data_IF_100952507570
#
_entry.id   IF_100952507570
#
_cell.length_a   1.000
_cell.length_b   1.000
_cell.length_c   1.000
_cell.angle_alpha   90.00
_cell.angle_beta   90.00
_cell.angle_gamma   90.00
#
_symmetry.space_group_name_H-M   'P 1'
#
loop_
_entity.id
_entity.type
_entity.pdbx_description
1 polymer ?
#
# COMPACT_ATOMS: atom_id res chain seq x y z
N UNK A 1 9.46 -5.55 -9.02
CA UNK A 1 8.14 -5.79 -8.27
C UNK A 1 7.44 -5.16 -8.91
N UNK A 2 7.50 -3.46 -9.02
CA UNK A 2 6.26 -2.70 -9.95
C UNK A 2 5.72 -3.42 -10.79
N UNK A 3 6.34 -3.38 -12.22
CA UNK A 3 5.91 -3.67 -13.06
C UNK A 3 5.37 -5.20 -13.29
N UNK A 4 5.22 -5.92 -12.59
CA UNK A 4 4.31 -7.06 -11.90
C UNK A 4 3.13 -6.82 -11.29
N UNK A 5 2.80 -5.48 -10.49
CA UNK A 5 2.02 -4.86 -9.35
C UNK A 5 0.85 -4.57 -11.25
N UNK A 6 1.54 -3.53 -12.09
CA UNK A 6 0.77 -3.00 -13.79
C UNK A 6 0.02 -3.99 -13.99
N UNK A 7 1.34 -4.96 -14.69
CA UNK A 7 0.49 -6.11 -15.74
C UNK A 7 -0.24 -7.08 -15.11
N UNK A 8 -0.01 -7.63 -14.40
CA UNK A 8 -0.97 -8.38 -13.41
C UNK A 8 -2.46 -7.95 -12.32
N UNK A 9 -2.34 -6.57 -12.10
CA UNK A 9 -4.07 -6.14 -11.70
C UNK A 9 -4.94 -6.56 -12.71
N UNK A 10 -4.43 -6.36 -14.00
CA UNK A 10 -5.71 -6.62 -14.58
C UNK A 10 -6.04 -8.19 -14.59
N UNK A 11 -4.98 -9.03 -15.13
CA UNK A 11 -5.43 -10.39 -14.96
C UNK A 11 -6.08 -11.06 -14.01
N UNK A 12 -5.43 -10.38 -12.98
CA UNK A 12 -5.92 -11.00 -11.36
C UNK A 12 -7.13 -10.34 -11.35
N UNK A 13 -8.07 -9.20 -11.39
CA UNK A 13 -9.20 -8.98 -11.36
C UNK A 13 -9.95 -9.53 -12.58
N UNK A 14 -9.60 -10.36 -13.30
CA UNK A 14 -10.79 -11.23 -14.41
C UNK A 14 -10.46 -12.61 -13.93
N UNK A 15 -9.38 -12.84 -13.24
CA UNK A 15 -9.15 -14.29 -13.00
C UNK A 15 -10.25 -14.21 -11.54
N UNK A 16 -9.97 -13.30 -10.61
CA UNK A 16 -11.20 -13.11 -9.43
C UNK A 16 -12.55 -13.36 -9.76
N UNK A 17 -12.81 -12.33 -10.45
CA UNK A 17 -14.37 -12.06 -11.09
C UNK A 17 -15.26 -13.31 -11.91
N UNK A 18 -13.99 -14.54 -12.12
CA UNK A 18 -14.70 -15.63 -13.20
C UNK A 18 -14.74 -16.43 -11.83
N UNK A 19 -13.52 -16.69 -10.96
CA UNK A 19 -12.87 -18.08 -10.53
C UNK A 19 -13.31 -17.79 -8.62
N UNK A 20 -13.72 -16.35 -8.37
CA UNK A 20 -13.81 -15.91 -6.90
C UNK A 20 -12.86 -15.84 -6.09
N UNK A 21 -13.34 -14.60 -5.06
CA UNK A 21 -12.06 -14.47 -3.97
C UNK A 21 -11.48 -15.54 -3.75
N UNK A 22 -10.94 -16.48 -3.17
CA UNK A 22 -10.83 -17.28 -2.94
C UNK A 22 -9.96 -18.08 -3.41
N UNK A 23 -10.22 -18.22 -4.90
CA UNK A 23 -9.15 -18.95 -5.59
C UNK A 23 -8.50 -18.07 -6.14
N UNK A 24 -8.51 -16.44 -6.36
CA UNK A 24 -7.84 -15.64 -6.15
C UNK A 24 -6.97 -15.47 -5.16
N UNK A 25 -7.21 -15.58 -3.64
CA UNK A 25 -6.13 -15.58 -2.92
C UNK A 25 -5.17 -16.70 -2.74
N UNK A 26 -5.70 -18.08 -2.74
CA UNK A 26 -4.92 -19.62 -3.22
C UNK A 26 -4.02 -19.21 -4.46
N UNK A 27 -4.21 -18.74 -5.43
CA UNK A 27 -3.62 -19.05 -6.13
C UNK A 27 -2.22 -17.43 -6.28
N UNK A 28 -2.33 -16.36 -5.67
CA UNK A 28 -1.41 -15.32 -5.13
C UNK A 28 -0.32 -16.31 -4.23
N UNK A 29 -0.88 -16.28 -3.36
CA UNK A 29 -0.29 -17.31 -2.15
C UNK A 29 0.52 -18.54 -3.00
N UNK A 30 0.21 -19.10 -3.69
CA UNK A 30 1.29 -20.17 -4.03
C UNK A 30 2.31 -19.53 -5.52
N UNK A 31 1.33 -18.53 -6.42
CA UNK A 31 2.75 -17.82 -6.70
C UNK A 31 3.53 -17.48 -5.84
N UNK A 32 3.35 -16.80 -4.92
CA UNK A 32 4.26 -16.06 -3.96
C UNK A 32 5.38 -17.23 -3.18
N UNK A 33 4.53 -18.40 -2.77
CA UNK A 33 5.69 -19.56 -2.30
C UNK A 33 6.44 -19.80 -3.59
N UNK A 34 6.00 -20.00 -4.24
CA UNK A 34 6.57 -20.89 -5.87
C UNK A 34 7.81 -19.59 -5.95
N UNK A 35 7.04 -18.51 -6.03
CA UNK A 35 8.47 -17.09 -6.11
C UNK A 35 9.65 -17.46 -5.13
N UNK A 36 8.77 -17.50 -3.90
CA UNK A 36 10.25 -17.53 -2.84
C UNK A 36 11.44 -18.85 -2.77
N UNK A 37 10.54 -19.65 -3.46
CA UNK A 37 11.60 -21.26 -3.35
C UNK A 37 12.44 -21.16 -4.69
N UNK A 38 12.07 -20.50 -5.93
CA UNK A 38 13.01 -20.30 -6.86
C UNK A 38 14.14 -19.36 -6.69
N UNK A 39 14.41 -18.89 -5.77
CA UNK A 39 15.30 -18.08 -4.90
C UNK A 39 16.44 -19.36 -4.31
N UNK A 40 16.07 -20.35 -4.38
CA UNK A 40 16.86 -21.21 -3.71
C UNK A 40 18.16 -22.20 -5.11
N UNK A 41 17.52 -22.55 -6.89
CA UNK A 41 18.02 -22.24 -7.67
C UNK A 41 18.63 -21.01 -8.01
N UNK A 42 18.33 -20.12 -7.77
CA UNK A 42 19.20 -18.38 -8.21
C UNK A 42 20.65 -18.31 -7.05
N UNK A 43 19.83 -18.48 -5.94
CA UNK A 43 21.56 -19.07 -4.91
C UNK A 43 22.34 -20.04 -5.57
N UNK A 44 22.34 -20.92 -5.89
CA UNK A 44 22.71 -22.24 -6.49
C UNK A 44 23.39 -21.79 -7.76
N UNK A 45 22.89 -21.43 -8.76
CA UNK A 45 22.91 -21.06 -10.12
C UNK A 45 23.80 -19.53 -10.53
N UNK A 46 23.89 -18.76 -9.32
CA UNK A 46 24.23 -17.39 -8.83
C UNK A 46 23.80 -16.99 -10.35
N UNK A 47 22.65 -16.87 -10.81
CA UNK A 47 21.76 -16.41 -12.11
C UNK A 47 21.09 -15.09 -12.27
N UNK A 48 21.40 -13.82 -12.44
CA UNK A 48 21.34 -12.81 -11.70
C UNK A 48 19.23 -13.24 -12.68
N UNK A 49 19.42 -13.52 -14.07
CA UNK A 49 18.01 -13.26 -14.48
C UNK A 49 16.81 -14.27 -13.83
N UNK A 50 17.91 -15.27 -12.96
CA UNK A 50 17.11 -16.25 -12.23
C UNK A 50 15.87 -15.33 -10.78
N UNK A 51 16.95 -14.70 -10.13
CA UNK A 51 16.14 -13.81 -9.45
C UNK A 51 15.33 -12.74 -9.92
N UNK A 52 15.78 -12.41 -10.94
CA UNK A 52 14.77 -10.65 -11.10
C UNK A 52 13.53 -11.72 -11.69
N UNK A 53 13.29 -12.97 -12.61
CA UNK A 53 12.16 -13.76 -12.76
C UNK A 53 11.62 -14.24 -11.40
N UNK A 54 12.21 -14.77 -10.28
CA UNK A 54 11.74 -14.75 -9.25
C UNK A 54 10.92 -13.57 -8.61
N UNK A 55 11.57 -12.48 -8.16
CA UNK A 55 10.92 -11.31 -8.02
C UNK A 55 10.04 -10.78 -8.64
N UNK A 56 9.61 -11.26 -9.68
CA UNK A 56 8.79 -10.67 -10.95
C UNK A 56 7.15 -11.58 -10.35
N UNK A 57 7.53 -13.10 -10.22
CA UNK A 57 6.35 -13.88 -10.05
C UNK A 57 6.02 -13.59 -8.66
N UNK A 58 6.65 -13.45 -7.46
CA UNK A 58 6.40 -12.29 -5.85
C UNK A 58 5.89 -11.70 -6.50
N UNK A 59 6.13 -10.90 -7.15
CA UNK A 59 5.38 -9.58 -7.53
C UNK A 59 3.75 -9.65 -7.74
N UNK A 60 3.83 -10.54 -8.96
CA UNK A 60 2.44 -11.52 -9.37
C UNK A 60 1.58 -12.01 -8.36
N UNK A 61 2.21 -12.88 -7.47
CA UNK A 61 1.49 -13.50 -6.73
C UNK A 61 0.91 -12.21 -5.46
N UNK A 62 1.88 -11.11 -5.16
CA UNK A 62 1.44 -10.12 -4.19
C UNK A 62 0.11 -9.23 -4.73
N UNK A 63 0.19 -8.87 -6.10
CA UNK A 63 -0.60 -8.27 -6.54
C UNK A 63 -2.34 -9.24 -6.89
N UNK A 64 -2.15 -10.86 -7.15
CA UNK A 64 -3.43 -11.09 -6.80
C UNK A 64 -3.84 -11.03 -5.21
N UNK A 65 -3.01 -11.05 -4.55
CA UNK A 65 -3.65 -10.90 -3.10
C UNK A 65 -4.04 -9.60 -2.68
N UNK A 66 -3.41 -8.73 -3.39
CA UNK A 66 -3.91 -7.59 -2.75
C UNK A 66 -5.57 -7.27 -3.88
N UNK A 67 -5.37 -7.57 -4.74
CA UNK A 67 -6.55 -7.37 -5.53
C UNK A 67 -7.82 -8.54 -5.07
N UNK A 68 -7.07 -9.38 -4.53
CA UNK A 68 -8.38 -10.19 -3.84
C UNK A 68 -8.70 -9.70 -2.64
N UNK A 69 -7.85 -9.52 -1.35
CA UNK A 69 -7.75 -9.83 0.03
C UNK A 69 -8.38 -7.88 0.40
N UNK A 70 -8.23 -7.09 -0.08
CA UNK A 70 -8.07 -5.66 -0.16
C UNK A 70 -9.97 -5.73 -0.09
N UNK A 71 -10.49 -5.89 -1.45
CA UNK A 71 -11.77 -5.92 -1.71
C UNK A 71 -12.49 -6.71 -1.13
N UNK A 72 -12.11 -7.52 -0.72
CA UNK A 72 -12.74 -8.80 0.01
C UNK A 72 -13.11 -7.83 1.59
N UNK A 73 -11.83 -7.99 2.01
CA UNK A 73 -12.03 -6.97 3.53
C UNK A 73 -13.23 -5.88 3.44
N UNK A 74 -13.01 -5.36 2.47
CA UNK A 74 -14.21 -4.41 2.25
C UNK A 74 -15.71 -4.38 2.17
N UNK A 75 -15.79 -5.95 1.81
CA UNK A 75 -17.37 -6.19 1.49
C UNK A 75 -17.82 -7.23 2.74
N UNK A 76 -16.81 -7.22 3.76
CA UNK A 76 -17.03 -8.61 4.28
C UNK A 76 -17.56 -8.00 5.73
N UNK A 77 -18.77 -7.59 5.75
CA UNK A 77 -19.52 -7.34 6.78
C UNK A 77 -20.39 -5.81 6.11
N UNK A 78 -20.62 -4.32 7.35
CA UNK A 78 -21.08 -3.72 7.00
C UNK A 78 -20.69 -2.87 6.42
N UNK A 79 -21.06 -2.05 4.95
CA UNK A 79 -21.36 -1.32 4.54
C UNK A 79 -20.50 0.28 5.05
N UNK A 80 -20.58 0.19 5.75
CA UNK A 80 -20.50 1.72 6.99
C UNK A 80 -18.68 1.70 7.93
N UNK A 81 -18.83 0.15 8.02
CA UNK A 81 -17.25 0.10 8.86
C UNK A 81 -16.33 -0.53 7.76
N UNK A 82 -16.80 -0.49 6.21
CA UNK A 82 -15.79 -1.33 4.91
C UNK A 82 -14.40 -0.65 5.64
N UNK A 83 -14.10 1.17 5.60
CA UNK A 83 -12.96 1.76 5.54
C UNK A 83 -12.40 0.98 6.85
N UNK A 84 -12.74 1.20 8.37
CA UNK A 84 -12.39 0.84 9.75
C UNK A 84 -11.87 -0.68 9.21
N UNK A 85 -12.58 -1.73 9.03
CA UNK A 85 -11.85 -3.16 9.07
C UNK A 85 -11.05 -3.06 7.86
N UNK A 86 -11.08 -2.69 6.82
CA UNK A 86 -9.63 -2.28 6.05
C UNK A 86 -8.47 -2.20 6.77
N UNK A 87 -8.39 -1.14 7.28
CA UNK A 87 -7.65 -0.12 7.95
C UNK A 87 -6.46 -1.37 9.22
N UNK A 88 -7.95 -1.76 9.73
CA UNK A 88 -7.48 -3.07 10.74
C UNK A 88 -6.55 -4.04 10.32
N UNK A 89 -7.04 -4.42 9.22
CA UNK A 89 -6.43 -5.40 8.82
C UNK A 89 -5.24 -4.83 8.52
N UNK A 90 -4.61 -3.89 7.82
CA UNK A 90 -3.88 -3.39 7.25
C UNK A 90 -2.60 -2.87 8.10
N UNK A 91 -3.31 -2.90 9.42
CA UNK A 91 -2.50 -2.68 10.57
C UNK A 91 -1.81 -3.43 10.82
N UNK A 92 -1.87 -5.07 10.70
CA UNK A 92 -1.01 -6.22 10.84
C UNK A 92 0.24 -6.30 9.60
N UNK A 93 -0.26 -6.00 8.61
CA UNK A 93 0.39 -5.27 7.15
C UNK A 93 1.63 -4.67 8.09
N UNK A 94 1.41 -3.28 8.86
CA UNK A 94 2.70 -2.67 9.12
C UNK A 94 3.15 -3.12 10.46
N UNK A 95 2.75 -4.52 11.54
CA UNK A 95 3.23 -4.79 11.83
C UNK A 95 4.35 -5.72 11.93
N UNK A 96 4.01 -6.52 10.35
CA UNK A 96 4.53 -7.69 9.33
C UNK A 96 5.94 -6.64 9.07
N UNK A 97 5.68 -5.29 8.60
CA UNK A 97 6.91 -4.20 8.43
C UNK A 97 7.62 -4.26 9.24
N UNK A 98 7.39 -4.33 10.58
CA UNK A 98 8.09 -3.86 11.98
C UNK A 98 9.23 -5.37 12.44
N UNK A 99 8.50 -6.07 12.27
CA UNK A 99 8.69 -7.91 12.81
C UNK A 99 10.07 -8.80 12.00
N UNK A 100 9.59 -8.05 10.23
CA UNK A 100 10.17 -8.90 9.39
C UNK A 100 11.86 -8.09 9.28
N UNK A 101 12.34 -7.23 9.78
CA UNK A 101 13.87 -7.02 9.38
C UNK A 101 14.30 -7.21 11.11
N UNK A 102 13.18 -7.07 11.77
CA UNK A 102 14.02 -7.82 13.17
C UNK A 102 14.33 -9.21 13.11
N UNK A 103 13.49 -10.22 12.70
CA UNK A 103 13.40 -11.53 12.41
C UNK A 103 14.86 -11.79 11.64
N UNK A 104 14.47 -10.83 10.21
CA UNK A 104 15.76 -11.07 9.14
C UNK A 104 17.08 -10.63 10.13
N UNK A 105 17.06 -9.80 10.55
CA UNK A 105 18.46 -9.07 11.22
C UNK A 105 19.18 -9.99 12.11
N UNK A 106 18.03 -10.72 12.96
CA UNK A 106 18.24 -11.96 14.07
C UNK A 106 19.00 -13.00 13.01
N UNK A 107 17.99 -13.51 12.08
CA UNK A 107 18.60 -15.06 11.59
C UNK A 107 20.14 -14.64 10.48
N UNK A 108 19.68 -13.60 10.23
CA UNK A 108 21.06 -13.24 9.14
C UNK A 108 22.34 -13.19 9.64
N UNK A 109 22.17 -12.50 10.88
CA UNK A 109 23.52 -11.81 11.48
C UNK A 109 23.51 -12.68 12.72
N UNK A 110 23.25 -13.61 13.17
CA UNK A 110 23.11 -14.07 14.81
C UNK A 110 24.35 -15.37 14.85
N UNK A 111 25.34 -15.12 13.67
CA UNK A 111 26.06 -16.79 13.77
C UNK A 111 27.41 -15.78 13.31
N UNK A 112 28.43 -16.06 14.25
CA UNK A 112 29.58 -15.77 14.32
C UNK A 112 30.58 -15.64 13.35
N UNK A 113 31.10 -14.43 12.89
CA UNK A 113 32.83 -14.24 12.65
C UNK A 113 33.02 -14.81 11.40
N UNK A 114 32.52 -15.35 10.52
CA UNK A 114 32.86 -16.57 9.33
C UNK A 114 32.53 -15.17 8.17
N UNK A 115 33.69 -14.80 7.28
CA UNK A 115 33.31 -14.57 5.86
C UNK A 115 33.15 -15.61 5.19
N UNK A 116 32.08 -16.13 4.58
CA UNK A 116 31.94 -17.19 3.98
C UNK A 116 30.15 -17.25 3.75
N UNK A 117 29.57 -16.41 2.62
CA UNK A 117 28.08 -16.76 1.90
C UNK A 117 27.15 -16.68 2.77
N UNK A 118 26.99 -15.53 3.80
CA UNK A 118 25.21 -15.24 4.61
C UNK A 118 24.20 -15.93 3.57
N UNK A 119 23.83 -16.92 3.89
CA UNK A 119 23.02 -17.53 3.59
C UNK A 119 21.43 -17.11 3.37
N UNK A 120 21.77 -15.99 2.49
CA UNK A 120 20.36 -15.94 2.22
C UNK A 120 19.24 -16.07 1.81
N UNK A 121 19.47 -17.42 1.54
CA UNK A 121 18.33 -18.41 1.11
C UNK A 121 17.63 -18.76 1.90
N UNK A 122 17.77 -19.18 3.38
CA UNK A 122 17.41 -19.59 4.49
C UNK A 122 16.47 -18.70 5.12
N UNK A 123 16.28 -17.79 5.28
CA UNK A 123 14.76 -16.28 5.01
C UNK A 123 14.15 -16.55 4.22
N UNK A 124 14.45 -16.57 2.89
CA UNK A 124 13.24 -17.04 1.94
C UNK A 124 12.61 -18.60 1.50
N UNK A 125 13.78 -19.48 2.20
CA UNK A 125 12.75 -20.72 2.56
C UNK A 125 11.79 -20.83 3.36
N UNK A 126 12.21 -20.16 4.77
CA UNK A 126 11.68 -19.98 5.78
C UNK A 126 9.70 -19.26 5.22
N UNK A 127 10.41 -18.00 4.80
CA UNK A 127 9.00 -17.39 4.08
C UNK A 127 8.65 -17.98 3.29
N UNK A 128 8.48 -18.61 2.38
CA UNK A 128 8.12 -19.51 1.13
C UNK A 128 7.42 -20.87 2.09
N UNK A 129 8.06 -21.29 2.75
CA UNK A 129 6.84 -22.66 3.78
C UNK A 129 6.12 -21.92 4.29
N UNK A 130 6.45 -20.96 5.77
CA UNK A 130 4.74 -20.16 6.35
C UNK A 130 4.44 -19.84 5.32
N UNK A 131 4.70 -18.77 4.25
CA UNK A 131 3.40 -19.05 2.92
C UNK A 131 2.06 -19.64 2.58
N UNK A 132 3.22 -21.21 2.02
CA UNK A 132 2.24 -22.14 1.61
C UNK A 132 1.71 -22.94 2.95
N UNK A 133 2.05 -22.84 3.89
CA UNK A 133 1.37 -23.24 5.02
C UNK A 133 0.05 -22.41 4.94
N UNK A 134 0.08 -21.19 4.87
CA UNK A 134 -1.31 -20.15 4.76
C UNK A 134 -2.21 -20.66 3.65
N UNK A 135 -1.33 -20.69 2.58
CA UNK A 135 -1.96 -21.49 1.39
C UNK A 135 -2.68 -22.37 1.66
N UNK A 136 -2.15 -23.57 2.30
CA UNK A 136 -3.22 -24.72 2.84
C UNK A 136 -4.00 -24.25 3.56
N UNK A 137 -4.23 -23.37 4.23
CA UNK A 137 -5.02 -23.20 5.76
C UNK A 137 -6.30 -22.83 4.43
N UNK A 138 -5.80 -21.43 3.88
CA UNK A 138 -6.84 -21.04 3.31
C UNK A 138 -7.44 -21.88 1.62
N UNK A 139 -6.63 -22.47 1.47
CA UNK A 139 -7.55 -23.60 0.48
C UNK A 139 -8.31 -24.82 0.97
N UNK A 140 -8.42 -24.56 2.71
CA UNK A 140 -9.58 -25.53 3.66
C UNK A 140 -10.66 -24.66 4.32
N UNK A 141 -10.61 -23.57 4.41
CA UNK A 141 -11.35 -22.56 4.94
C UNK A 141 -12.41 -22.06 3.70
N UNK A 142 -13.57 -22.08 3.91
CA UNK A 142 -15.11 -22.17 3.05
C UNK A 142 -15.08 -20.44 3.22
N UNK A 143 -14.85 -19.38 2.38
CA UNK A 143 -14.86 -18.11 2.12
C UNK A 143 -16.05 -17.72 1.46
N UNK A 144 -17.21 -17.54 2.53
CA UNK A 144 -18.71 -16.91 1.74
C UNK A 144 -18.21 -15.86 0.67
N UNK A 145 -18.92 -16.49 -0.62
CA UNK A 145 -18.88 -15.79 -1.84
C UNK A 145 -20.01 -14.88 -1.78
N UNK A 146 -19.43 -13.74 -2.37
CA UNK A 146 -20.01 -12.55 -2.23
C UNK A 146 -20.81 -12.78 -3.55
N UNK A 147 -22.17 -13.16 -3.36
CA UNK A 147 -23.02 -12.95 -4.50
C UNK A 147 -23.16 -11.16 -5.08
N UNK A 148 -22.73 -10.76 -6.09
CA UNK A 148 -22.74 -9.83 -7.07
C UNK A 148 -24.10 -9.43 -7.74
N UNK A 149 -25.34 -8.95 -7.59
CA UNK A 149 -26.30 -8.33 -8.16
C UNK A 149 -25.71 -7.72 -8.94
N UNK A 150 -26.85 -7.79 -10.28
CA UNK A 150 -26.17 -7.43 -11.62
C UNK A 150 -26.73 -5.77 -11.34
N UNK A 151 -26.05 -4.61 -10.93
CA UNK A 151 -26.88 -3.26 -11.06
C UNK A 151 -27.27 -2.67 -12.91
N UNK A 152 -28.67 -2.70 -13.26
CA UNK A 152 -28.49 -2.50 -14.35
C UNK A 152 -29.56 -1.05 -14.31
N UNK A 153 -29.14 -0.50 -15.21
CA UNK A 153 -29.55 1.21 -15.47
C UNK A 153 -31.36 0.98 -14.99
N UNK A 154 -31.98 2.21 -14.92
CA UNK A 154 -33.44 2.29 -15.44
C UNK A 154 -33.70 1.73 -16.92
N UNK A 155 -33.03 1.73 -17.71
CA UNK A 155 -33.31 1.74 -19.18
C UNK A 155 -32.87 0.29 -19.71
N UNK A 156 -32.25 -1.05 -18.60
CA UNK A 156 -31.33 -2.23 -18.73
C UNK A 156 -29.65 -2.28 -19.43
N UNK A 157 -29.15 -1.26 -19.29
CA UNK A 157 -28.03 -1.26 -19.85
C UNK A 157 -26.85 -1.50 -18.57
N UNK A 158 -25.69 -2.11 -19.36
CA UNK A 158 -24.70 -2.17 -18.42
C UNK A 158 -23.94 -0.67 -18.29
N UNK A 159 -23.77 -0.09 -17.02
CA UNK A 159 -23.20 1.22 -17.13
C UNK A 159 -21.72 0.87 -16.96
N UNK A 160 -20.83 1.20 -17.51
CA UNK A 160 -19.33 1.71 -17.53
C UNK A 160 -18.55 1.69 -16.63
N UNK A 161 -18.02 1.75 -16.13
CA UNK A 161 -17.09 1.80 -14.50
C UNK A 161 -16.63 3.05 -14.89
N UNK A 162 -16.42 3.94 -16.29
CA UNK A 162 -15.74 5.05 -16.22
C UNK A 162 -17.02 5.97 -16.76
N UNK A 163 -18.08 5.87 -16.11
CA UNK A 163 -19.46 6.40 -15.75
C UNK A 163 -19.04 7.34 -14.87
N UNK A 164 -18.45 7.01 -13.37
CA UNK A 164 -18.37 7.26 -12.22
C UNK A 164 -17.31 7.83 -12.20
N UNK A 165 -17.77 9.39 -11.90
CA UNK A 165 -16.62 10.26 -11.64
C UNK A 165 -15.73 10.04 -10.13
N UNK A 166 -16.62 9.79 -9.19
CA UNK A 166 -15.67 9.19 -8.44
C UNK A 166 -14.75 8.15 -7.88
N UNK A 167 -15.16 7.36 -8.52
CA UNK A 167 -14.21 6.49 -8.83
C UNK A 167 -12.96 6.73 -9.78
N UNK A 168 -13.53 7.37 -10.59
CA UNK A 168 -12.09 7.90 -11.24
C UNK A 168 -11.46 8.78 -10.61
N UNK A 169 -11.98 9.78 -9.72
CA UNK A 169 -11.40 10.80 -9.02
C UNK A 169 -10.44 9.75 -7.50
N UNK A 170 -11.40 8.77 -7.32
CA UNK A 170 -10.85 8.09 -6.07
C UNK A 170 -9.43 7.42 -6.53
N UNK A 171 -9.04 6.82 -8.15
CA UNK A 171 -8.21 5.98 -8.84
C UNK A 171 -7.10 7.27 -8.97
N UNK A 172 -7.74 8.47 -8.91
CA UNK A 172 -6.44 9.55 -9.43
C UNK A 172 -5.64 9.95 -7.98
N UNK A 173 -6.53 9.91 -6.54
CA UNK A 173 -6.24 10.26 -5.32
C UNK A 173 -5.44 9.08 -4.83
N UNK A 174 -5.49 7.84 -5.11
CA UNK A 174 -4.77 6.35 -4.76
C UNK A 174 -3.54 6.76 -5.30
N UNK A 175 -3.71 7.15 -6.60
CA UNK A 175 -2.28 7.25 -7.56
C UNK A 175 -1.22 8.56 -6.80
N UNK A 176 -1.69 9.44 -6.73
CA UNK A 176 -1.16 10.20 -5.82
C UNK A 176 -0.60 10.26 -5.11
N UNK A 177 -1.59 9.13 -4.06
CA UNK A 177 -1.10 9.44 -2.47
C UNK A 177 0.13 8.51 -2.56
N UNK A 178 0.13 7.28 -3.62
CA UNK A 178 1.47 6.02 -3.73
C UNK A 178 2.78 6.88 -4.53
N UNK A 179 2.61 7.58 -5.13
CA UNK A 179 3.59 8.66 -5.80
C UNK A 179 4.24 9.48 -4.26
N UNK A 180 2.93 10.49 -2.99
CA UNK A 180 3.86 10.88 -1.97
C UNK A 180 4.34 10.30 -0.88
N UNK A 181 3.94 8.94 -0.49
CA UNK A 181 4.08 8.07 0.08
C UNK A 181 5.63 7.19 0.01
N UNK A 182 5.52 7.11 -0.97
CA UNK A 182 6.72 6.25 -2.03
C UNK A 182 7.83 6.85 -1.79
N UNK A 183 7.79 8.21 -2.27
CA UNK A 183 8.97 9.32 -2.28
C UNK A 183 9.43 10.12 -0.86
N UNK A 184 8.30 9.88 -0.56
CA UNK A 184 8.55 10.59 1.01
C UNK A 184 9.62 9.13 1.61
N UNK A 185 9.24 7.87 1.79
CA UNK A 185 9.66 7.02 2.31
C UNK A 185 11.46 7.00 1.80
N UNK A 186 11.31 6.62 0.36
CA UNK A 186 12.77 6.92 -0.50
C UNK A 186 13.98 7.56 0.09
N UNK A 187 13.11 9.29 0.31
CA UNK A 187 14.27 10.23 0.21
C UNK A 187 14.12 10.92 1.67
N UNK A 188 13.46 10.17 2.53
CA UNK A 188 13.72 9.72 3.86
C UNK A 188 15.04 10.19 4.37
N UNK A 189 16.19 9.29 4.47
CA UNK A 189 17.29 9.26 4.77
C UNK A 189 18.04 9.98 4.22
N UNK A 190 18.11 10.26 2.89
CA UNK A 190 18.95 11.46 2.19
C UNK A 190 18.63 12.83 2.89
N UNK A 191 16.97 13.21 3.10
CA UNK A 191 17.29 14.13 3.56
C UNK A 191 17.56 14.78 4.92
N UNK A 192 17.52 13.63 5.78
CA UNK A 192 17.87 13.81 7.30
C UNK A 192 19.17 14.08 7.14
N UNK A 193 20.15 13.54 6.11
CA UNK A 193 21.42 12.92 6.51
C UNK A 193 21.80 14.59 5.81
N UNK A 194 21.30 15.07 4.53
CA UNK A 194 21.59 16.35 3.94
C UNK A 194 21.52 17.27 4.63
N UNK A 195 20.37 17.19 5.70
CA UNK A 195 20.19 18.23 6.92
C UNK A 195 21.26 17.98 7.91
N UNK A 196 22.35 17.27 7.83
CA UNK A 196 23.43 17.45 9.37
C UNK A 196 22.79 16.87 10.23
N UNK A 197 21.51 16.39 10.27
CA UNK A 197 20.30 16.60 11.52
C UNK A 197 21.47 14.92 12.28
N UNK A 198 21.49 13.64 11.16
CA UNK A 198 22.11 12.47 11.58
C UNK A 198 22.72 12.08 10.72
N UNK A 199 23.22 10.97 11.33
CA UNK A 199 24.44 9.89 10.18
C UNK A 199 22.94 9.02 9.17
N UNK A 200 23.61 8.01 8.24
CA UNK A 200 22.48 7.50 7.48
C UNK A 200 21.75 6.33 8.14
N UNK A 201 23.07 5.38 9.32
CA UNK A 201 22.48 4.74 10.12
C UNK A 201 21.16 5.19 11.28
N UNK A 202 21.58 6.08 11.67
CA UNK A 202 20.71 6.80 12.80
C UNK A 202 19.83 6.94 12.01
N UNK A 203 19.52 7.30 10.66
CA UNK A 203 18.40 7.84 10.09
C UNK A 203 17.54 6.89 10.07
N UNK A 204 18.11 5.74 9.40
CA UNK A 204 17.33 4.58 8.97
C UNK A 204 16.63 3.76 9.99
N UNK A 205 17.31 4.11 11.26
CA UNK A 205 16.43 3.67 13.15
C UNK A 205 15.07 4.38 13.36
N UNK A 206 15.68 5.92 12.71
CA UNK A 206 14.47 6.81 13.07
C UNK A 206 13.48 6.35 12.20
N UNK A 207 13.60 6.14 11.18
CA UNK A 207 12.76 6.00 9.56
C UNK A 207 11.94 4.33 9.87
N UNK A 208 12.63 3.89 10.62
CA UNK A 208 12.24 2.27 10.82
C UNK A 208 10.77 2.11 12.36
N UNK A 209 11.59 2.58 13.22
CA UNK A 209 10.93 2.82 15.22
C UNK A 209 10.24 4.03 14.48
N UNK A 210 10.74 5.15 14.18
CA UNK A 210 9.90 6.74 14.49
C UNK A 210 8.70 6.56 13.12
N UNK A 211 9.45 6.51 12.25
CA UNK A 211 8.04 6.80 10.58
C UNK A 211 7.62 5.46 11.02
N UNK A 212 7.69 4.31 10.50
CA UNK A 212 7.37 2.97 10.43
C UNK A 212 6.00 2.52 11.43
N UNK A 213 6.72 2.75 12.70
CA UNK A 213 6.17 2.12 13.91
C UNK A 213 4.77 3.59 14.32
N UNK A 214 4.77 4.70 13.75
CA UNK A 214 4.15 5.79 13.83
C UNK A 214 2.99 5.58 12.82
N UNK A 215 3.39 5.06 11.67
CA UNK A 215 2.53 4.58 10.53
C UNK A 215 1.63 3.66 11.24
N UNK A 216 1.88 2.46 11.51
CA UNK A 216 1.81 1.41 12.51
C UNK A 216 0.39 1.90 13.38
N UNK A 217 0.93 2.74 14.67
CA UNK A 217 -0.08 3.14 15.60
C UNK A 217 -0.93 4.15 14.95
N UNK A 218 -0.46 5.14 14.00
CA UNK A 218 -1.50 5.79 13.53
C UNK A 218 -2.84 4.60 12.69
N UNK A 219 -2.24 3.57 11.83
CA UNK A 219 -3.05 2.74 11.41
C UNK A 219 -4.43 2.41 12.42
N UNK A 220 -3.70 1.60 13.56
CA UNK A 220 -4.73 1.23 14.74
C UNK A 220 -5.23 2.58 15.51
N UNK A 221 -4.60 3.32 15.81
CA UNK A 221 -5.51 4.49 16.36
C UNK A 221 -6.74 4.69 15.43
N UNK A 222 -6.74 5.03 14.02
CA UNK A 222 -7.18 5.56 13.31
C UNK A 222 -8.35 4.46 12.57
N UNK A 223 -8.05 3.07 12.79
CA UNK A 223 -8.80 1.67 12.73
C UNK A 223 -10.02 2.40 13.91
N UNK A 224 -9.66 2.71 14.37
CA UNK A 224 -10.45 2.70 15.98
C UNK A 224 -11.22 4.35 16.11
N UNK A 225 -11.09 5.20 15.59
CA UNK A 225 -11.90 6.46 15.56
C UNK A 225 -12.59 6.31 14.54
N UNK A 226 -12.29 5.83 13.28
CA UNK A 226 -13.27 5.37 12.25
C UNK A 226 -14.60 4.58 12.79
N UNK A 227 -14.69 3.58 13.63
CA UNK A 227 -15.30 3.04 14.34
C UNK A 227 -16.62 3.88 14.71
N UNK A 228 -16.14 5.10 14.96
CA UNK A 228 -16.95 6.10 15.80
C UNK A 228 -17.11 7.33 14.84
N UNK A 229 -15.86 7.90 13.72
CA UNK A 229 -16.38 8.70 13.23
C UNK A 229 -16.04 8.19 11.12
N UNK A 230 -17.72 8.65 10.75
CA UNK A 230 -17.42 8.98 9.05
C UNK A 230 -16.12 8.85 8.30
N UNK A 231 -15.48 8.23 7.67
CA UNK A 231 -14.61 7.68 7.04
C UNK A 231 -13.85 8.75 5.96
N UNK A 232 -14.83 9.59 5.50
CA UNK A 232 -14.90 10.73 4.79
C UNK A 232 -14.19 12.49 5.33
N UNK A 233 -14.92 12.12 6.76
CA UNK A 233 -14.53 13.31 7.32
C UNK A 233 -13.19 12.84 8.22
N UNK A 234 -12.61 11.41 8.47
CA UNK A 234 -11.13 10.94 8.86
C UNK A 234 -10.09 11.78 8.09
N UNK A 235 -10.59 11.19 6.63
CA UNK A 235 -9.65 11.03 5.59
C UNK A 235 -9.29 13.26 4.93
N UNK A 236 -10.51 13.52 5.35
CA UNK A 236 -9.75 15.27 5.19
C UNK A 236 -8.97 15.85 5.72
N UNK A 237 -9.41 15.13 7.92
CA UNK A 237 -8.30 15.87 8.66
C UNK A 237 -7.20 14.85 8.33
N UNK A 238 -6.64 13.93 8.05
CA UNK A 238 -5.41 13.47 7.30
C UNK A 238 -4.87 14.28 6.47
N UNK A 239 -5.66 14.39 5.45
CA UNK A 239 -5.50 14.92 3.93
C UNK A 239 -4.73 16.51 4.39
N UNK A 240 -5.82 17.17 5.34
CA UNK A 240 -5.27 18.56 5.97
C UNK A 240 -3.51 18.33 6.64
N UNK A 241 -3.20 17.44 7.09
CA UNK A 241 -2.30 17.65 8.18
C UNK A 241 -1.54 16.92 7.22
N UNK A 242 -1.16 16.25 6.55
CA UNK A 242 -0.21 15.83 5.16
C UNK A 242 0.06 17.24 4.63
N UNK A 243 -0.43 17.64 4.16
CA UNK A 243 -0.78 19.09 3.24
C UNK A 243 0.63 19.68 4.56
N UNK A 244 -0.09 19.87 5.14
CA UNK A 244 0.36 20.97 6.78
C UNK A 244 1.50 20.22 6.73
N UNK A 245 2.16 18.99 7.37
CA UNK A 245 3.01 18.61 7.39
C UNK A 245 4.39 19.10 6.54
N UNK A 246 3.80 18.49 4.68
CA UNK A 246 4.62 18.73 3.89
C UNK A 246 5.19 20.41 3.51
N UNK A 247 4.11 21.08 3.57
CA UNK A 247 4.70 22.59 3.83
C UNK A 247 5.54 22.81 4.79
N UNK A 248 5.66 22.37 5.90
CA UNK A 248 6.25 22.41 6.67
C UNK A 248 7.83 22.03 7.04
N UNK A 249 7.84 20.86 5.86
CA UNK A 249 8.94 20.45 5.46
C UNK A 249 9.75 21.62 4.67
N UNK A 250 8.78 21.91 3.43
CA UNK A 250 9.26 23.06 2.49
C UNK A 250 10.16 24.41 2.98
N UNK A 251 9.72 24.68 4.40
CA UNK A 251 9.75 25.85 4.87
C UNK A 251 11.14 25.86 5.92
N UNK A 252 11.29 24.60 5.52
CA UNK A 252 13.17 24.32 6.09
C UNK A 252 13.10 25.07 7.48
N UNK A 253 12.64 24.80 8.37
CA UNK A 253 12.30 25.19 9.73
C UNK A 253 13.29 24.05 10.71
N UNK A 254 14.43 23.50 10.34
CA UNK A 254 15.40 22.55 11.05
C UNK A 254 14.57 21.43 11.86
N UNK A 255 15.34 21.16 12.98
CA UNK A 255 14.49 19.81 13.56
C UNK A 255 12.59 19.66 13.84
N UNK A 256 12.14 21.26 13.37
CA UNK A 256 10.32 21.24 13.12
C UNK A 256 9.95 20.45 11.97
N UNK A 257 11.00 20.46 10.97
CA UNK A 257 10.55 20.03 9.90
C UNK A 257 10.67 18.23 9.83
N UNK A 258 11.83 17.98 10.40
CA UNK A 258 12.29 16.44 10.91
C UNK A 258 10.74 15.49 11.76
N UNK A 259 10.35 16.41 13.19
CA UNK A 259 8.83 16.61 13.41
C UNK A 259 7.79 16.30 12.76
N UNK A 260 7.54 17.08 12.26
CA UNK A 260 6.30 17.64 11.26
C UNK A 260 6.46 16.41 9.98
N UNK A 261 7.77 15.72 9.64
CA UNK A 261 7.66 14.54 8.63
C UNK A 261 7.35 13.45 9.37
N UNK A 262 8.13 12.83 10.22
CA UNK A 262 7.59 12.30 11.16
C UNK A 262 6.07 12.23 11.78
N UNK A 263 5.30 13.30 12.25
CA UNK A 263 3.80 13.32 12.32
C UNK A 263 3.00 12.91 11.06
N UNK A 264 3.50 13.20 9.55
CA UNK A 264 3.10 13.18 8.61
C UNK A 264 2.78 12.21 8.56
N UNK A 265 3.62 10.78 8.66
CA UNK A 265 3.26 9.37 8.31
C UNK A 265 2.18 9.00 9.80
N UNK A 266 1.99 9.38 10.38
CA UNK A 266 0.61 9.19 11.23
C UNK A 266 -0.56 9.26 10.53
N UNK A 267 -0.23 10.40 9.64
CA UNK A 267 -1.40 10.97 9.14
C UNK A 267 -1.50 9.94 8.08
N UNK A 268 -1.09 9.79 6.96
CA UNK A 268 -0.31 9.14 5.77
C UNK A 268 -1.06 7.79 6.21
N UNK A 269 -0.88 7.03 6.97
CA UNK A 269 -1.27 5.81 7.41
C UNK A 269 -2.35 5.22 7.19
N UNK A 270 -3.72 6.22 7.28
CA UNK A 270 -4.85 5.77 7.04
C UNK A 270 -5.33 6.07 6.04
N UNK A 271 -5.04 6.57 4.83
CA UNK A 271 -5.49 7.40 3.94
C UNK A 271 -5.13 6.22 2.65
N UNK A 272 -4.51 5.69 2.08
CA UNK A 272 -4.70 4.35 1.47
C UNK A 272 -6.37 3.54 1.30
N UNK A 273 -6.26 2.64 2.60
CA UNK A 273 -7.35 1.80 2.72
C UNK A 273 -8.90 2.62 3.21
N UNK A 274 -8.62 3.93 3.28
CA UNK A 274 -9.34 4.82 3.76
C UNK A 274 -10.41 5.28 1.96
N UNK A 275 -9.27 5.48 1.43
CA UNK A 275 -9.21 5.73 -0.54
C UNK A 275 -10.11 4.62 -1.16
N UNK A 276 -9.04 3.45 -0.86
CA UNK A 276 -9.58 2.72 -1.54
C UNK A 276 -11.06 2.12 -1.07
N UNK A 277 -11.45 1.87 0.04
CA UNK A 277 -12.83 1.55 0.35
C UNK A 277 -13.64 2.75 0.18
N UNK A 278 -13.66 4.39 0.06
CA UNK A 278 -13.87 5.17 -0.12
C UNK A 278 -14.83 4.85 -1.74
N UNK A 279 -13.31 4.56 -2.45
CA UNK A 279 -13.40 4.43 -4.03
C UNK A 279 -14.09 2.96 -4.56
N UNK A 280 -14.86 2.06 -3.66
CA UNK A 280 -15.30 0.90 -3.97
C UNK A 280 -16.69 0.93 -3.50
N UNK A 281 -17.03 2.25 -2.94
CA UNK A 281 -18.53 2.35 -2.66
C UNK A 281 -19.53 2.39 -3.74
N UNK A 282 -20.53 1.13 -3.38
CA UNK A 282 -21.73 1.77 -4.48
C UNK A 282 -21.54 1.54 -5.68
N UNK A 283 -20.46 0.91 -5.98
CA UNK A 283 -19.89 -0.14 -7.80
C UNK A 283 -21.03 -1.40 -7.44
N UNK A 284 -21.11 -1.69 -6.67
CA UNK A 284 -22.09 -2.77 -6.92
C UNK A 284 -20.80 -4.36 -7.60
N UNK A 285 -21.64 -4.47 -9.11
CA UNK A 285 -21.31 -5.52 -9.37
C UNK A 285 -19.84 -5.12 -10.20
N UNK A 286 -19.67 -4.11 -10.30
CA UNK A 286 -17.55 -3.25 -10.78
C UNK A 286 -16.72 -3.64 -9.69
N UNK A 287 -16.75 -3.81 -9.00
CA UNK A 287 -16.17 -3.61 -7.53
C UNK A 287 -15.07 -4.30 -7.73
N UNK A 288 -14.83 -5.94 -8.41
CA UNK A 288 -13.73 -6.31 -8.60
C UNK A 288 -13.13 -5.88 -9.66
N UNK A 289 -13.18 -5.21 -11.09
CA UNK A 289 -12.93 -4.41 -11.97
C UNK A 289 -12.22 -3.22 -10.87
N UNK A 290 -12.75 -2.39 -10.66
CA UNK A 290 -12.58 -1.32 -9.76
C UNK A 290 -11.40 -1.23 -8.89
N UNK A 291 -11.41 -2.37 -8.47
CA UNK A 291 -10.24 -2.76 -7.34
C UNK A 291 -8.82 -3.49 -8.17
N UNK A 292 -9.00 -4.25 -9.26
CA UNK A 292 -7.57 -3.89 -9.67
C UNK A 292 -7.46 -3.18 -10.69
N UNK A 293 -8.36 -1.76 -10.96
CA UNK A 293 -7.38 -0.52 -11.57
C UNK A 293 -6.78 0.13 -10.19
N UNK A 294 -7.64 0.03 -9.03
CA UNK A 294 -7.27 0.97 -7.59
C UNK A 294 -5.65 0.03 -7.36
N UNK A 295 -5.79 -1.04 -7.47
CA UNK A 295 -4.06 -2.35 -7.58
C UNK A 295 -3.10 -1.86 -8.19
N UNK A 296 -3.56 -0.77 -9.29
CA UNK A 296 -2.29 -0.77 -10.90
C UNK A 296 -1.89 0.40 -9.95
N UNK A 297 -2.50 1.32 -9.46
CA UNK A 297 -1.85 2.83 -8.31
C UNK A 297 0.08 2.83 -7.81
N UNK A 298 0.30 1.32 -7.43
CA UNK A 298 1.08 1.57 -6.68
C UNK A 298 2.22 1.58 -7.73
N UNK A 299 1.79 1.32 -9.00
CA UNK A 299 2.98 1.91 -9.97
C UNK A 299 3.61 3.51 -10.06
N UNK A 300 2.81 4.31 -8.95
CA UNK A 300 2.99 5.41 -8.84
C UNK A 300 4.48 5.93 -7.89
N UNK A 301 4.65 4.12 -7.01
CA UNK A 301 6.07 4.52 -6.63
C UNK A 301 7.44 4.62 -7.41
N UNK A 302 7.27 4.13 -8.90
CA UNK A 302 8.17 4.54 -9.70
C UNK A 302 8.68 5.97 -10.04
N UNK A 303 7.13 6.46 -10.47
CA UNK A 303 7.03 7.79 -10.73
C UNK A 303 7.21 8.85 -9.79
N UNK A 304 6.90 8.42 -8.36
CA UNK A 304 7.49 9.70 -7.77
C UNK A 304 9.00 9.35 -7.28
N UNK A 305 9.88 8.90 -6.84
CA UNK A 305 11.00 8.80 -6.40
C UNK A 305 11.74 9.29 -7.82
N UNK A 306 11.54 8.85 -8.86
CA UNK A 306 11.61 9.43 -10.38
C UNK A 306 11.97 10.89 -10.29
N UNK A 307 10.45 11.29 -10.10
CA UNK A 307 10.10 13.31 -10.41
C UNK A 307 10.84 13.65 -8.94
N UNK A 308 10.75 12.80 -8.23
CA UNK A 308 11.24 13.63 -6.81
C UNK A 308 13.16 13.90 -6.85
N UNK A 309 13.33 12.92 -7.64
CA UNK A 309 15.26 12.60 -7.71
C UNK A 309 15.44 13.43 -9.03
N UNK A 310 14.79 14.04 -9.66
CA UNK A 310 15.09 14.99 -10.88
C UNK A 310 15.09 16.46 -10.34
N UNK A 311 13.83 16.63 -9.18
CA UNK A 311 13.69 17.99 -8.86
C UNK A 311 15.05 18.35 -8.10
N UNK A 312 15.32 16.87 -6.95
CA UNK A 312 16.54 17.06 -6.35
C UNK A 312 18.01 17.50 -7.09
N UNK A 313 17.76 17.01 -8.25
CA UNK A 313 19.34 16.99 -9.37
C UNK A 313 19.93 18.37 -9.77
N UNK A 314 18.39 19.25 -9.86
CA UNK A 314 18.47 20.53 -10.28
C UNK A 314 18.20 21.68 -9.30
N UNK A 315 18.01 21.47 -7.79
CA UNK A 315 17.29 22.24 -7.01
C UNK A 315 18.26 21.87 -5.75
N UNK A 316 17.21 21.23 -5.02
CA UNK A 316 17.75 21.18 -3.32
C UNK A 316 16.70 19.90 -2.75
N UNK A 317 17.07 19.26 -1.80
CA UNK A 317 16.36 17.82 -1.26
C UNK A 317 15.14 18.69 -0.53
N UNK A 318 14.90 19.54 -0.28
CA UNK A 318 13.94 20.25 0.67
C UNK A 318 13.24 20.36 -0.84
N UNK A 319 13.59 21.11 -1.49
CA UNK A 319 12.49 21.27 -2.88
C UNK A 319 12.05 20.18 -3.24
N UNK A 320 12.89 19.08 -3.32
CA UNK A 320 12.14 17.81 -3.78
C UNK A 320 10.76 17.30 -3.72
N UNK A 321 10.84 18.15 -1.92
CA UNK A 321 9.29 17.47 -1.42
C UNK A 321 8.19 18.42 -2.00
N UNK A 322 8.32 18.90 -3.18
CA UNK A 322 7.10 19.97 -4.00
C UNK A 322 6.27 18.69 -4.51
N UNK A 323 6.98 17.35 -5.16
CA UNK A 323 6.35 16.30 -5.65
C UNK A 323 5.47 15.96 -4.85
N UNK A 324 5.95 15.17 -3.37
CA UNK A 324 4.73 14.83 -2.30
C UNK A 324 3.60 15.81 -1.95
N UNK A 325 3.99 17.18 -1.90
CA UNK A 325 2.85 18.29 -1.59
C UNK A 325 1.65 18.37 -2.83
N UNK A 326 2.27 18.43 -3.93
CA UNK A 326 1.57 18.48 -4.99
C UNK A 326 0.05 16.82 -4.99
N UNK A 327 0.92 16.04 -4.36
CA UNK A 327 0.36 14.69 -4.62
C UNK A 327 -1.00 14.72 -3.53
N UNK A 328 -0.35 15.18 -2.12
CA UNK A 328 -1.47 15.24 -1.35
C UNK A 328 -2.54 16.62 -1.36
N UNK A 329 -2.39 17.49 -2.28
CA UNK A 329 -2.76 18.26 -2.37
C UNK A 329 -4.28 17.86 -3.16
N UNK A 330 -3.75 16.93 -4.23
CA UNK A 330 -4.64 16.00 -4.85
C UNK A 330 -6.03 15.39 -4.17
N UNK A 331 -5.01 14.43 -3.54
CA UNK A 331 -5.90 13.74 -1.98
C UNK A 331 -6.66 14.42 -1.49
N UNK A 332 -6.39 15.58 -1.06
CA UNK A 332 -7.34 16.64 0.24
C UNK A 332 -8.45 17.19 -1.22
N UNK A 333 -8.42 17.30 -2.03
CA UNK A 333 -9.49 17.91 -3.18
C UNK A 333 -10.22 16.54 -3.12
N UNK A 334 -9.46 15.49 -3.15
CA UNK A 334 -10.38 14.20 -3.09
C UNK A 334 -11.57 14.17 -1.99
N UNK A 335 -10.78 14.17 -1.11
CA UNK A 335 -11.54 14.34 0.22
C UNK A 335 -12.59 14.97 1.07
N UNK A 336 -12.18 16.72 0.03
CA UNK A 336 -13.34 17.71 0.22
C UNK A 336 -14.18 17.15 -0.51
N UNK A 337 -14.26 16.45 -1.75
CA UNK A 337 -15.25 16.27 -2.80
C UNK A 337 -16.23 15.21 -1.77
N UNK A 338 -15.19 14.02 -1.71
CA UNK A 338 -16.19 12.88 -0.88
C UNK A 338 -17.20 13.77 0.69
N UNK A 339 -16.92 14.63 1.11
CA UNK A 339 -17.37 15.35 2.49
C UNK A 339 -18.53 15.70 1.71
N UNK A 340 -18.45 16.04 0.91
CA UNK A 340 -19.57 17.19 0.19
C UNK A 340 -20.64 16.24 -0.32
N UNK A 341 -20.56 15.15 -1.05
CA UNK A 341 -21.30 14.39 -1.27
C UNK A 341 -22.30 13.51 -0.55
N UNK A 342 -21.21 13.14 0.67
CA UNK A 342 -21.65 11.93 1.74
C UNK A 342 -22.88 13.53 2.68
N UNK A 343 -22.70 14.23 2.70
CA UNK A 343 -23.34 15.44 3.26
C UNK A 343 -24.58 16.03 2.18
N UNK A 344 -24.66 16.12 1.29
CA UNK A 344 -25.67 16.05 0.64
C UNK A 344 -26.81 15.11 0.24
N UNK A 345 -26.17 13.73 0.31
CA UNK A 345 -26.63 12.35 0.69
C UNK A 345 -27.46 12.36 2.00
N UNK A 346 -26.96 13.06 2.89
CA UNK A 346 -27.91 12.93 4.20
C UNK A 346 -28.56 13.74 4.58
N UNK A 347 -29.20 14.78 3.99
CA UNK A 347 -30.03 15.52 3.73
C UNK A 347 -31.61 15.25 2.39
#
# INVERSE_FOLDING_TARGET
MYMGYFIMAIPAGFFISRFGYRRGVVFGLLLYGVGSLLFIPGQHYLSFNLFLFALFVIGCGLTFLETAANPYATELGAKETAASRLNFAQSFNGLGCICAPVLAGLLLFSKDGQTGSGNVALPYICMGVIVLLVALVFSRIKLPEIEHSVEVDEAGNKVGLWSHRLFIFGLIALFAYEVGEISINSFFINYVVEQNWMNAREASVVLSFGGLGLFMLGRFAGSWIMGRVRAEKMLLVCATGTVMTTLLVLLDVGMVSLAALLCGYAFEAIMFPTIFALSLRGLGNHTKRASSFLMMSPVGGVVGPLLMGLVADHTTMVWAFIVPLVAYCVVWAYARKMVSVSTASSI
#
